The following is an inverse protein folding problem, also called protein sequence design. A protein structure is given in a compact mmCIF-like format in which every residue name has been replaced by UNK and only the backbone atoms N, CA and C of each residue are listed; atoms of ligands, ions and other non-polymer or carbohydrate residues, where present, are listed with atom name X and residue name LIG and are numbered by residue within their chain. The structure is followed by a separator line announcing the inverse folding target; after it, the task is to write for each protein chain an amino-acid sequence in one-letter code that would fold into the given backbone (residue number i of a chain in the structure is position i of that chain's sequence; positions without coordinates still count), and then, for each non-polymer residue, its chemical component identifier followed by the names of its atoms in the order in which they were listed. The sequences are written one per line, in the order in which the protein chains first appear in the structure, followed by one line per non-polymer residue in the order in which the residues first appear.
data_IF_098657598037
#
_entry.id   IF_098657598037
#
_cell.length_a   1.000
_cell.length_b   1.000
_cell.length_c   1.000
_cell.angle_alpha   90.00
_cell.angle_beta   90.00
_cell.angle_gamma   90.00
#
_symmetry.space_group_name_H-M   'P 1'
#
loop_
_entity.id
_entity.type
_entity.pdbx_description
1 polymer ?
#
# COMPACT_ATOMS: atom_id res chain seq x y z
N UNK A 1 -18.65 19.51 -0.52
CA UNK A 1 -17.34 19.57 -1.68
C UNK A 1 -15.83 20.03 -1.45
N UNK A 2 -15.47 20.32 -0.74
CA UNK A 2 -14.09 20.71 -0.29
C UNK A 2 -13.72 19.45 0.41
N UNK A 3 -14.21 18.86 0.98
CA UNK A 3 -13.84 17.52 1.85
C UNK A 3 -13.88 16.60 0.91
N UNK A 4 -14.92 16.09 -0.20
CA UNK A 4 -14.49 15.13 -0.91
C UNK A 4 -13.30 15.54 -2.10
N UNK A 5 -12.78 16.72 -2.67
CA UNK A 5 -11.91 17.19 -3.10
C UNK A 5 -10.39 16.92 -2.54
N UNK A 6 -10.48 17.15 -1.49
CA UNK A 6 -8.96 16.82 -0.44
C UNK A 6 -9.45 15.31 0.04
N UNK A 7 -10.26 14.75 -0.31
CA UNK A 7 -9.88 13.11 0.03
C UNK A 7 -9.50 12.09 -1.08
N UNK A 8 -10.15 12.74 -2.52
CA UNK A 8 -9.78 12.03 -3.76
C UNK A 8 -8.39 12.55 -4.06
N UNK A 9 -7.39 13.42 -3.76
CA UNK A 9 -6.45 14.40 -4.25
C UNK A 9 -5.36 13.07 -3.26
N UNK A 10 -6.06 12.37 -2.10
CA UNK A 10 -4.68 11.98 -1.17
C UNK A 10 -5.73 10.40 -1.05
N UNK A 11 -6.42 9.59 -1.64
CA UNK A 11 -6.65 8.23 -1.59
C UNK A 11 -7.77 7.77 -2.75
N UNK A 12 -7.39 6.10 -3.04
CA UNK A 12 -7.94 5.73 -4.16
C UNK A 12 -9.45 5.83 -3.91
N UNK A 13 -9.65 5.65 -4.86
CA UNK A 13 -11.30 5.57 -4.89
C UNK A 13 -12.19 3.99 -4.89
N UNK A 14 -11.47 2.97 -5.12
CA UNK A 14 -11.49 1.74 -4.78
C UNK A 14 -11.60 1.09 -3.46
N UNK A 15 -10.01 1.28 -2.89
CA UNK A 15 -9.66 0.69 -1.66
C UNK A 15 -9.86 1.73 -0.43
N UNK A 16 -9.77 2.84 -1.06
CA UNK A 16 -10.11 3.95 0.22
C UNK A 16 -8.30 4.05 1.01
N UNK A 17 -7.67 3.23 0.28
CA UNK A 17 -6.12 3.37 0.61
C UNK A 17 -5.51 4.47 0.39
N UNK A 18 -4.20 5.66 0.68
CA UNK A 18 -3.27 6.48 0.45
C UNK A 18 -3.56 5.84 -1.44
N UNK A 19 -3.14 7.09 -2.38
CA UNK A 19 -2.95 6.90 -3.16
C UNK A 19 -1.87 7.34 -3.86
N UNK A 20 -1.25 7.42 -4.89
CA UNK A 20 0.64 7.66 -4.99
C UNK A 20 0.71 9.08 -4.76
N UNK A 21 0.07 9.97 -5.23
CA UNK A 21 0.25 11.17 -4.68
C UNK A 21 0.39 11.38 -3.12
N UNK A 22 -0.66 11.03 -2.18
CA UNK A 22 -0.34 11.03 -0.85
C UNK A 22 1.09 10.35 -0.27
N UNK A 23 1.24 8.87 -1.32
CA UNK A 23 2.27 7.80 -0.93
C UNK A 23 4.24 8.97 -0.84
N UNK A 24 3.50 9.37 -2.04
CA UNK A 24 5.10 10.20 -2.45
C UNK A 24 5.20 11.46 -1.46
N UNK A 25 4.18 11.84 -0.75
CA UNK A 25 4.38 12.99 -0.18
C UNK A 25 4.84 12.62 1.56
N UNK A 26 4.50 11.04 1.93
CA UNK A 26 4.94 10.32 3.12
C UNK A 26 6.20 9.89 3.09
N UNK A 27 6.51 9.81 2.04
CA UNK A 27 7.94 9.15 1.40
C UNK A 27 8.88 10.07 1.94
N UNK A 28 8.29 11.43 1.07
CA UNK A 28 9.41 12.30 1.00
C UNK A 28 9.48 13.24 2.61
N UNK A 29 8.47 12.94 3.35
CA UNK A 29 8.80 13.37 5.02
C UNK A 29 9.43 12.17 5.53
N UNK A 30 9.87 10.99 5.15
CA UNK A 30 10.54 10.08 6.16
C UNK A 30 12.04 10.08 5.38
N UNK A 31 12.03 10.36 4.41
CA UNK A 31 13.34 10.78 3.80
C UNK A 31 14.05 12.02 4.21
N UNK A 32 13.38 13.01 4.95
CA UNK A 32 14.11 14.34 5.97
C UNK A 32 14.29 13.48 6.93
N UNK A 33 13.33 12.51 7.97
CA UNK A 33 13.50 11.76 9.34
C UNK A 33 14.98 11.06 9.16
N UNK A 34 15.54 10.72 8.00
CA UNK A 34 16.58 9.46 8.36
C UNK A 34 17.80 10.58 8.61
N UNK A 35 18.28 12.01 7.88
CA UNK A 35 19.29 12.78 8.07
C UNK A 35 19.08 13.01 9.51
N UNK A 36 18.31 13.27 10.39
CA UNK A 36 18.29 13.64 11.40
C UNK A 36 18.27 12.76 12.56
N UNK A 37 17.19 11.82 12.54
CA UNK A 37 17.20 10.75 13.69
C UNK A 37 18.47 9.79 13.50
N UNK A 38 18.73 9.24 13.10
CA UNK A 38 19.52 7.93 12.13
C UNK A 38 18.72 6.81 12.16
N UNK A 39 17.46 7.16 11.93
CA UNK A 39 16.08 5.99 12.01
C UNK A 39 16.17 5.34 9.82
N UNK A 40 16.16 3.87 10.35
CA UNK A 40 16.10 3.33 9.19
C UNK A 40 14.47 2.95 8.60
N UNK A 41 14.21 3.15 7.37
CA UNK A 41 13.00 3.07 7.15
C UNK A 41 13.03 2.14 5.80
N UNK A 42 11.82 1.68 6.08
CA UNK A 42 11.74 0.11 4.44
C UNK A 42 10.63 1.03 3.66
N UNK A 43 10.91 0.78 2.36
CA UNK A 43 9.37 0.63 1.42
C UNK A 43 9.69 -1.05 0.99
N UNK A 44 8.50 -1.43 0.59
CA UNK A 44 8.16 -2.28 -0.11
C UNK A 44 7.29 -2.07 -1.14
N UNK A 45 7.35 -2.30 -2.47
CA UNK A 45 6.45 -2.36 -3.32
C UNK A 45 5.92 -3.99 -4.25
N UNK A 46 4.54 -3.96 -4.11
CA UNK A 46 3.68 -5.14 -4.39
C UNK A 46 3.38 -4.97 -5.43
N UNK A 47 3.55 -5.83 -6.84
CA UNK A 47 2.89 -5.89 -7.87
C UNK A 47 2.12 -7.67 -7.85
N UNK A 48 0.76 -7.15 -8.24
CA UNK A 48 -0.32 -8.97 -8.33
C UNK A 48 -0.07 -9.37 -9.17
N UNK A 49 0.75 -11.11 -9.19
CA UNK A 49 1.05 -11.61 -10.67
C UNK A 49 -0.73 -12.26 -10.87
N UNK A 50 -0.09 -12.04 -12.39
CA UNK A 50 -1.53 -12.20 -12.87
C UNK A 50 -2.88 -11.73 -13.20
N UNK A 51 -2.97 -10.59 -12.50
CA UNK A 51 -4.18 -9.83 -12.26
C UNK A 51 -5.13 -9.69 -13.28
N UNK A 52 -4.53 -9.38 -14.59
CA UNK A 52 -5.28 -9.17 -15.60
C UNK A 52 -5.95 -10.47 -16.38
N UNK A 53 -5.49 -11.54 -15.92
CA UNK A 53 -5.95 -12.79 -16.17
C UNK A 53 -7.57 -13.12 -15.07
N UNK A 54 -7.26 -12.52 -14.29
CA UNK A 54 -8.34 -12.39 -13.14
C UNK A 54 -9.51 -11.35 -14.10
N UNK A 55 -9.04 -10.56 -14.15
CA UNK A 55 -10.05 -9.37 -15.21
C UNK A 55 -10.44 -9.78 -16.21
N UNK A 56 -9.74 -10.45 -17.47
CA UNK A 56 -10.07 -11.06 -18.64
C UNK A 56 -10.98 -12.44 -18.28
N UNK A 57 -10.33 -13.02 -17.42
CA UNK A 57 -11.86 -14.66 -17.16
C UNK A 57 -12.96 -14.15 -15.77
N UNK A 58 -13.01 -13.29 -15.02
CA UNK A 58 -13.96 -12.60 -14.38
C UNK A 58 -14.84 -11.41 -14.59
N UNK A 59 -14.09 -10.73 -15.23
CA UNK A 59 -14.40 -9.57 -15.01
C UNK A 59 -13.87 -8.65 -14.10
N UNK A 60 -14.03 -7.34 -14.95
CA UNK A 60 -13.45 -5.94 -13.83
C UNK A 60 -13.84 -5.97 -12.53
N UNK A 61 -15.72 -6.23 -12.55
CA UNK A 61 -16.01 -6.52 -10.54
C UNK A 61 -15.62 -7.72 -9.92
N UNK A 62 -15.16 -8.59 -10.10
CA UNK A 62 -14.35 -9.81 -9.52
C UNK A 62 -12.70 -9.04 -9.08
N UNK A 63 -11.98 -8.24 -10.22
CA UNK A 63 -10.98 -8.04 -9.96
C UNK A 63 -11.26 -6.72 -9.10
N UNK A 64 -12.10 -6.03 -9.31
CA UNK A 64 -12.15 -4.56 -7.92
C UNK A 64 -12.49 -5.15 -7.09
N UNK A 65 -13.54 -6.14 -6.73
CA UNK A 65 -13.44 -7.10 -5.39
C UNK A 65 -12.03 -7.54 -4.86
N UNK A 66 -11.41 -8.19 -5.84
CA UNK A 66 -10.11 -8.95 -4.81
C UNK A 66 -9.06 -7.63 -4.88
N UNK A 67 -8.79 -6.41 -5.33
CA UNK A 67 -7.99 -5.38 -5.02
C UNK A 67 -8.99 -4.78 -3.62
N UNK A 68 -9.80 -5.00 -3.37
CA UNK A 68 -10.49 -4.28 -2.24
C UNK A 68 -10.54 -5.37 -0.73
N UNK A 69 -10.27 -6.50 -0.91
CA UNK A 69 -9.99 -7.64 -0.22
C UNK A 69 -8.59 -7.72 0.21
N UNK A 70 -8.00 -7.80 -0.57
CA UNK A 70 -6.41 -7.41 -0.55
C UNK A 70 -5.51 -5.94 0.19
N UNK A 71 -6.57 -5.11 0.05
CA UNK A 71 -6.20 -4.13 0.56
C UNK A 71 -6.67 -4.49 1.86
N UNK A 72 -8.30 -4.95 2.39
CA UNK A 72 -8.53 -4.60 3.96
C UNK A 72 -7.41 -6.07 4.69
N UNK A 73 -6.73 -6.82 3.61
CA UNK A 73 -6.10 -8.34 4.50
C UNK A 73 -4.84 -7.21 4.70
N UNK A 74 -4.37 -6.99 3.76
CA UNK A 74 -2.52 -6.04 3.96
C UNK A 74 -2.81 -5.15 5.43
N UNK A 75 -3.96 -4.26 5.05
CA UNK A 75 -4.03 -2.93 6.27
C UNK A 75 -4.09 -3.67 7.92
N UNK A 76 -5.13 -4.93 7.56
CA UNK A 76 -4.88 -5.80 9.28
C UNK A 76 -3.53 -6.36 9.85
N UNK A 77 -2.96 -6.39 8.85
CA UNK A 77 -1.26 -6.98 9.45
C UNK A 77 -0.36 -5.75 9.51
N UNK A 78 -0.74 -4.36 9.48
CA UNK A 78 0.08 -3.85 9.72
C UNK A 78 -0.71 -2.84 11.02
N UNK A 79 1.01 -2.00 11.45
CA UNK A 79 0.39 -1.01 12.32
C UNK A 79 0.31 0.27 11.96
N UNK A 80 -0.56 0.99 12.64
CA UNK A 80 -1.05 2.62 12.77
C UNK A 80 -0.04 3.42 12.01
N UNK A 81 1.22 2.94 12.38
CA UNK A 81 2.29 4.04 11.74
C UNK A 81 2.93 3.85 10.20
N UNK A 82 1.94 2.77 9.77
CA UNK A 82 2.64 2.18 8.79
C UNK A 82 1.74 3.09 7.42
N UNK A 83 2.05 3.11 6.21
CA UNK A 83 1.32 3.33 5.11
C UNK A 83 1.49 2.56 4.05
N UNK A 84 -0.28 2.13 3.94
CA UNK A 84 -0.51 1.16 2.71
C UNK A 84 -1.34 2.31 1.72
N UNK A 85 -0.60 2.11 0.63
CA UNK A 85 -1.19 2.87 -0.78
C UNK A 85 -1.42 2.20 -2.00
N UNK A 86 -2.08 2.15 -3.21
CA UNK A 86 -2.72 1.82 -3.92
C UNK A 86 -1.83 3.10 -4.71
N UNK A 87 -0.91 2.29 -6.21
CA UNK A 87 0.11 3.26 -6.35
C UNK A 87 -0.22 3.10 -8.16
N UNK A 88 -0.83 1.86 -8.67
CA UNK A 88 -1.46 2.08 -9.75
C UNK A 88 -2.40 0.51 -9.98
N UNK A 89 -2.96 -0.11 -11.34
CA UNK A 89 -3.97 -0.56 -10.95
C UNK A 89 -4.01 -2.22 -10.34
N UNK A 90 -2.81 -2.30 -10.05
CA UNK A 90 -2.59 -3.88 -9.39
C UNK A 90 -1.11 -4.01 -8.53
N UNK A 91 -0.99 -2.19 -8.93
CA UNK A 91 0.13 -2.27 -7.61
C UNK A 91 -0.14 -1.60 -6.17
N UNK A 92 0.67 -2.11 -5.38
CA UNK A 92 0.84 -1.29 -4.31
C UNK A 92 1.98 -1.15 -3.13
N UNK A 93 1.99 -0.06 -2.74
CA UNK A 93 3.09 0.50 -2.09
C UNK A 93 3.21 0.60 -0.52
N UNK A 94 3.95 0.31 0.70
CA UNK A 94 4.39 -0.09 1.66
C UNK A 94 5.56 1.01 1.93
N UNK A 95 4.91 1.89 3.53
CA UNK A 95 6.27 2.58 3.35
C UNK A 95 6.11 1.99 5.49
N UNK A 96 7.12 1.24 6.18
CA UNK A 96 7.27 1.15 6.97
C UNK A 96 8.32 2.07 7.90
N UNK A 97 8.23 2.86 8.60
CA UNK A 97 8.90 3.72 9.38
C UNK A 97 9.42 3.06 10.80
N UNK A 98 10.77 3.52 11.37
CA UNK A 98 11.50 3.59 12.08
C UNK A 98 11.55 1.30 11.35
N UNK A 99 11.88 0.77 10.61
CA UNK A 99 11.98 -0.76 10.01
C UNK A 99 13.35 -0.77 9.04
N UNK A 100 14.06 -1.70 9.67
CA UNK A 100 15.22 -2.60 8.95
C UNK A 100 14.67 -3.38 8.00
N UNK A 101 15.51 -3.60 7.04
CA UNK A 101 15.07 -4.58 6.11
C UNK A 101 14.90 -6.27 6.20
N UNK A 102 15.66 -6.74 7.39
CA UNK A 102 15.05 -7.70 7.95
C UNK A 102 13.48 -7.82 8.64
N UNK A 103 12.93 -6.81 9.30
CA UNK A 103 11.55 -6.45 9.71
C UNK A 103 10.59 -6.91 8.54
N UNK A 104 11.39 -5.67 7.31
CA UNK A 104 10.68 -5.37 6.47
C UNK A 104 10.08 -6.67 5.83
N UNK A 105 11.39 -7.49 5.37
CA UNK A 105 11.07 -8.91 4.54
C UNK A 105 10.51 -9.82 5.30
N UNK A 106 10.54 -10.04 6.52
CA UNK A 106 9.40 -10.45 8.10
C UNK A 106 7.62 -10.03 7.27
N UNK A 107 8.10 -8.83 7.43
CA UNK A 107 6.31 -8.09 7.20
C UNK A 107 5.83 -8.65 5.83
N UNK A 108 6.78 -8.64 4.52
CA UNK A 108 6.59 -8.77 3.18
C UNK A 108 6.40 -10.18 2.87
N UNK A 109 7.19 -11.11 3.80
CA UNK A 109 6.27 -12.56 3.81
C UNK A 109 5.40 -12.88 4.55
N UNK A 110 5.02 -12.22 5.27
CA UNK A 110 3.52 -12.60 5.65
C UNK A 110 2.89 -11.99 5.04
N UNK A 111 2.60 -10.80 4.55
CA UNK A 111 1.54 -10.45 3.26
C UNK A 111 1.63 -11.20 2.29
N UNK A 112 2.71 -11.91 1.80
CA UNK A 112 2.54 -13.16 0.27
C UNK A 112 1.99 -13.94 1.27
N UNK A 113 2.20 -15.02 2.21
CA UNK A 113 1.86 -16.10 3.33
C UNK A 113 0.82 -16.28 3.69
N UNK A 114 -0.31 -15.17 3.68
CA UNK A 114 -1.31 -15.22 4.59
C UNK A 114 -2.33 -15.66 3.11
N UNK A 115 -2.60 -16.98 3.03
CA UNK A 115 -3.47 -17.31 2.77
C UNK A 115 -4.86 -17.92 3.81
N UNK A 116 -5.91 -17.68 3.40
CA UNK A 116 -7.24 -17.92 4.39
C UNK A 116 -6.92 -19.50 4.33
#
# INVERSE_FOLDING_TARGET
MLRQLSYSASHDALTHLANRASFEKQLRILLQTVNSTHQRHALVFIDLDRFKAVNDSAGHAAGDALLRELASLMLSMLRSSDVLARLGGDEFGLLLPDCNVESARFIATRIIQCRE
#
